data_IF_047234871849
#
_entry.id   IF_047234871849
#
_cell.length_a   1.000
_cell.length_b   1.000
_cell.length_c   1.000
_cell.angle_alpha   90.00
_cell.angle_beta   90.00
_cell.angle_gamma   90.00
#
_symmetry.space_group_name_H-M   'P 1'
#
loop_
_entity.id
_entity.type
_entity.pdbx_description
1 polymer ?
#
# COMPACT_ATOMS: atom_id res chain seq x y z
N UNK A 1 20.35 -11.87 2.52
CA UNK A 1 19.28 -11.42 1.76
C UNK A 1 18.29 -12.13 2.33
N UNK A 2 17.08 -12.15 2.89
CA UNK A 2 15.87 -12.68 2.55
C UNK A 2 15.39 -11.86 1.89
N UNK A 3 14.56 -12.91 0.99
CA UNK A 3 13.77 -12.90 -0.31
C UNK A 3 12.67 -12.61 0.53
N UNK A 4 12.39 -11.59 0.12
CA UNK A 4 10.53 -11.23 0.31
C UNK A 4 9.50 -11.78 -0.80
N UNK A 5 9.01 -13.01 -0.40
CA UNK A 5 8.24 -13.86 -0.84
C UNK A 5 6.55 -13.65 -0.67
N UNK A 6 6.47 -12.44 0.48
CA UNK A 6 4.87 -11.97 0.81
C UNK A 6 5.08 -10.58 1.47
N UNK A 7 4.69 -9.55 0.87
CA UNK A 7 3.70 -8.42 1.90
C UNK A 7 2.31 -8.30 2.14
N UNK A 8 1.79 -8.83 1.20
CA UNK A 8 0.26 -8.61 1.25
C UNK A 8 -0.79 -9.79 2.44
N UNK A 9 0.42 -10.81 2.16
CA UNK A 9 0.19 -12.31 3.16
C UNK A 9 -0.31 -13.03 2.16
N UNK A 10 0.10 -12.94 0.99
CA UNK A 10 -0.57 -13.95 -0.60
C UNK A 10 1.11 -14.35 -0.81
N UNK A 11 0.92 -16.00 -1.15
CA UNK A 11 2.45 -16.25 -1.28
C UNK A 11 2.08 -16.15 -3.20
N UNK A 12 3.18 -14.83 -3.17
CA UNK A 12 3.00 -14.60 -4.47
C UNK A 12 3.31 -15.64 -6.37
N UNK A 13 3.88 -16.96 -5.82
CA UNK A 13 3.63 -18.03 -6.55
C UNK A 13 1.86 -18.64 -7.03
N UNK A 14 1.83 -18.51 -5.96
CA UNK A 14 0.25 -19.31 -6.20
C UNK A 14 -0.96 -18.08 -6.01
N UNK A 15 -0.62 -17.05 -5.73
CA UNK A 15 -1.49 -15.80 -6.08
C UNK A 15 -2.31 -15.36 -6.88
N UNK A 16 -3.83 -15.65 -6.84
CA UNK A 16 -4.99 -15.34 -8.05
C UNK A 16 -4.97 -13.92 -8.62
N UNK A 17 -4.58 -13.10 -7.54
CA UNK A 17 -4.75 -11.42 -7.56
C UNK A 17 -3.38 -11.13 -8.70
N UNK A 18 -2.48 -11.76 -8.67
CA UNK A 18 -1.50 -11.67 -9.58
C UNK A 18 -1.62 -10.93 -10.59
N UNK A 19 -2.72 -12.40 -11.92
CA UNK A 19 -3.02 -11.78 -12.76
C UNK A 19 -4.22 -10.68 -12.96
N UNK A 20 -5.26 -11.15 -12.42
CA UNK A 20 -6.29 -9.92 -12.47
C UNK A 20 -6.16 -8.51 -11.90
N UNK A 21 -5.24 -8.50 -11.30
CA UNK A 21 -5.19 -7.23 -10.74
C UNK A 21 -3.91 -6.22 -11.28
N UNK A 22 -3.01 -7.26 -12.20
CA UNK A 22 -1.45 -6.28 -12.75
C UNK A 22 -0.80 -6.54 -11.78
N UNK A 23 -0.65 -7.37 -10.57
CA UNK A 23 0.68 -6.98 -9.91
C UNK A 23 1.70 -7.70 -9.97
N UNK A 24 2.26 -7.21 -10.19
CA UNK A 24 4.17 -7.59 -10.16
C UNK A 24 4.46 -8.76 -9.91
N UNK A 25 3.95 -8.86 -8.34
CA UNK A 25 4.11 -9.80 -6.89
C UNK A 25 5.56 -9.39 -6.42
N UNK A 26 5.78 -9.64 -5.09
CA UNK A 26 6.70 -8.86 -4.31
C UNK A 26 7.97 -9.26 -4.62
N UNK A 27 8.08 -10.71 -5.26
CA UNK A 27 9.52 -10.92 -5.59
C UNK A 27 10.06 -9.98 -7.27
N UNK A 28 9.14 -10.10 -7.69
CA UNK A 28 9.39 -8.86 -8.63
C UNK A 28 9.57 -7.54 -9.09
N UNK A 29 9.11 -7.05 -7.82
CA UNK A 29 8.63 -5.74 -7.69
C UNK A 29 9.03 -5.51 -6.04
N UNK A 30 10.28 -6.12 -5.79
CA UNK A 30 11.19 -5.81 -4.39
C UNK A 30 10.33 -5.73 -3.29
N UNK A 31 8.86 -6.21 -3.51
CA UNK A 31 8.31 -5.62 -1.88
C UNK A 31 7.44 -4.76 -2.54
N UNK A 32 7.37 -4.27 -3.90
CA UNK A 32 5.76 -3.37 -3.96
C UNK A 32 5.05 -3.89 -5.11
N UNK A 33 4.25 -4.77 -4.45
CA UNK A 33 2.86 -5.20 -5.09
C UNK A 33 2.28 -4.04 -5.55
N UNK A 34 1.14 -4.31 -6.72
CA UNK A 34 0.45 -3.47 -6.69
C UNK A 34 0.96 -1.57 -6.80
N UNK A 35 0.36 -1.10 -7.98
CA UNK A 35 0.39 0.22 -8.12
C UNK A 35 1.56 1.54 -8.20
N UNK A 36 2.34 0.66 -7.38
CA UNK A 36 3.82 1.82 -6.96
C UNK A 36 3.28 2.42 -5.75
N UNK A 37 4.04 3.74 -5.37
CA UNK A 37 3.23 4.53 -4.43
C UNK A 37 2.25 5.45 -5.45
N UNK A 38 1.74 5.63 -4.54
CA UNK A 38 0.25 7.00 -4.90
C UNK A 38 1.62 8.17 -5.37
N UNK A 39 1.09 9.02 -6.95
CA UNK A 39 1.88 9.97 -6.96
C UNK A 39 1.06 10.98 -6.20
N UNK A 40 -0.07 11.16 -5.14
CA UNK A 40 -0.19 12.16 -4.32
C UNK A 40 -0.68 11.59 -3.41
N UNK A 41 -0.05 12.18 -2.12
CA UNK A 41 -0.55 11.51 -0.75
C UNK A 41 -1.11 12.72 0.34
N UNK A 42 -2.35 12.56 0.70
CA UNK A 42 -3.62 10.94 0.53
C UNK A 42 -3.43 11.39 -1.30
N UNK A 43 -4.14 9.92 -1.51
CA UNK A 43 -4.65 9.66 -2.83
C UNK A 43 -6.37 9.85 -2.53
N UNK A 44 -7.32 10.64 -3.84
CA UNK A 44 -8.87 10.57 -3.49
C UNK A 44 -9.32 9.46 -2.87
N UNK A 45 -9.07 7.82 -3.46
CA UNK A 45 -9.56 7.00 -2.84
C UNK A 45 -8.93 6.08 -1.41
N UNK A 46 -7.73 6.64 -1.01
CA UNK A 46 -7.64 6.94 0.28
C UNK A 46 -8.70 7.53 1.35
N UNK A 47 -8.88 8.70 0.65
CA UNK A 47 -9.31 9.61 1.63
C UNK A 47 -10.75 9.44 1.81
N UNK A 48 -11.70 9.03 0.38
CA UNK A 48 -12.91 8.39 0.80
C UNK A 48 -13.26 7.66 1.55
N UNK A 49 -12.57 6.27 1.67
CA UNK A 49 -12.17 5.13 2.90
C UNK A 49 -11.70 5.35 4.23
N UNK A 50 -11.34 6.52 4.28
CA UNK A 50 -10.62 6.84 5.58
C UNK A 50 -11.72 7.67 6.38
N UNK A 51 -12.55 8.28 5.40
CA UNK A 51 -13.12 9.49 5.81
C UNK A 51 -14.38 8.73 5.85
N UNK A 52 -14.81 7.36 5.09
CA UNK A 52 -16.13 6.55 5.14
C UNK A 52 -17.06 6.61 6.70
N UNK A 53 -18.32 7.12 6.78
CA UNK A 53 -19.10 7.26 8.14
C UNK A 53 -19.28 6.18 8.74
N UNK A 54 -19.39 4.73 7.52
CA UNK A 54 -19.42 3.56 8.29
C UNK A 54 -17.72 2.29 8.59
N UNK A 55 -17.57 2.48 7.65
CA UNK A 55 -15.99 1.83 7.68
C UNK A 55 -14.75 2.52 7.65
N UNK A 56 -14.72 3.99 7.59
CA UNK A 56 -13.59 5.00 7.70
C UNK A 56 -12.85 4.36 9.08
N UNK A 57 -11.84 5.45 9.65
CA UNK A 57 -10.93 5.88 11.08
C UNK A 57 -12.48 6.35 11.61
N UNK A 58 -11.98 6.18 12.95
CA UNK A 58 -11.84 6.69 14.18
C UNK A 58 -10.61 7.26 15.27
N UNK A 59 -10.17 8.49 15.22
CA UNK A 59 -10.97 9.75 14.36
C UNK A 59 -11.06 9.56 12.63
N UNK A 60 -11.34 10.39 11.62
CA UNK A 60 -11.55 10.16 10.94
C UNK A 60 -10.61 10.86 10.20
N UNK A 61 -9.86 9.73 9.10
CA UNK A 61 -8.33 10.72 8.91
C UNK A 61 -7.21 9.74 8.91
N UNK A 62 -7.66 9.06 10.43
CA UNK A 62 -6.28 9.07 11.36
C UNK A 62 -5.16 7.27 10.24
N UNK A 63 -5.43 7.08 9.05
CA UNK A 63 -4.75 5.97 8.49
C UNK A 63 -3.89 7.20 7.38
N UNK A 64 -4.71 8.53 7.16
CA UNK A 64 -4.30 9.37 6.15
C UNK A 64 -2.90 10.46 6.81
N UNK A 65 -3.05 10.05 8.15
CA UNK A 65 -1.78 10.84 8.95
C UNK A 65 -0.82 9.83 9.11
N UNK A 66 -0.94 8.70 9.22
CA UNK A 66 0.40 7.80 9.03
C UNK A 66 0.98 7.50 8.11
N UNK A 67 -0.21 7.57 6.72
CA UNK A 67 1.13 7.81 5.39
C UNK A 67 1.69 9.37 5.08
N UNK A 68 0.94 10.39 5.85
CA UNK A 68 1.73 11.61 5.38
C UNK A 68 3.48 11.59 6.19
N UNK A 69 3.45 10.49 7.27
CA UNK A 69 4.24 10.84 8.06
C UNK A 69 5.51 9.44 7.64
N UNK A 70 4.99 8.54 6.98
CA UNK A 70 5.71 7.40 6.51
C UNK A 70 6.67 8.03 5.21
N UNK A 71 5.04 8.71 4.17
CA UNK A 71 6.13 9.64 3.03
C UNK A 71 6.92 10.70 3.60
N UNK A 72 6.71 11.73 4.47
CA UNK A 72 8.06 12.27 5.06
C UNK A 72 9.30 11.63 5.50
N UNK A 73 9.20 10.61 6.28
CA UNK A 73 10.47 9.65 6.29
C UNK A 73 10.93 8.88 5.35
N UNK A 74 10.27 8.99 4.09
CA UNK A 74 10.69 7.92 3.25
C UNK A 74 11.81 9.59 2.44
N UNK A 75 11.54 10.46 2.26
CA UNK A 75 12.37 11.68 1.59
C UNK A 75 12.94 11.71 2.20
N UNK A 76 13.25 11.27 3.39
CA UNK A 76 14.56 11.57 4.03
C UNK A 76 15.82 10.62 4.27
N UNK A 77 15.39 9.45 3.98
CA UNK A 77 16.58 8.79 3.61
C UNK A 77 16.89 8.17 2.25
N UNK A 78 18.49 9.13 2.47
CA UNK A 78 19.06 8.96 1.24
C UNK A 78 20.06 8.02 1.08
#
# INVERSE_FOLDING_TARGET
>A
MHMVDSRCGLYCTGCEYKETCGCGGCIETNGHPFHGECPDIPCEFLMQYSCDPEHGDTPQGARIEQCKRWYAESKGKN
#
